data_IF_655650712880
#
_entry.id   IF_655650712880
#
_cell.length_a   1.000
_cell.length_b   1.000
_cell.length_c   1.000
_cell.angle_alpha   90.00
_cell.angle_beta   90.00
_cell.angle_gamma   90.00
#
_symmetry.space_group_name_H-M   'P 1'
#
loop_
_entity.id
_entity.type
_entity.pdbx_description
1 polymer ?
#
# COMPACT_ATOMS: atom_id res chain seq x y z
N UNK A 1 -7.57 15.10 -19.57
CA UNK A 1 -8.50 15.68 -18.74
C UNK A 1 -7.76 15.64 -17.39
N UNK A 2 -8.22 16.70 -16.60
CA UNK A 2 -8.12 16.88 -15.45
C UNK A 2 -8.64 16.02 -14.18
N UNK A 3 -7.42 15.50 -13.58
CA UNK A 3 -7.42 14.30 -12.48
C UNK A 3 -8.54 14.40 -11.11
N UNK A 4 -9.05 14.08 -10.97
CA UNK A 4 -10.54 14.40 -10.17
C UNK A 4 -10.51 13.16 -9.08
N UNK A 5 -10.20 11.73 -9.20
CA UNK A 5 -10.27 10.90 -8.34
C UNK A 5 -8.55 10.36 -7.97
N UNK A 6 -8.21 10.45 -7.00
CA UNK A 6 -6.71 9.94 -6.63
C UNK A 6 -7.29 8.59 -5.09
N UNK A 7 -6.52 7.44 -5.68
CA UNK A 7 -6.43 6.06 -5.24
C UNK A 7 -5.20 6.17 -4.64
N UNK A 8 -4.87 5.60 -3.80
CA UNK A 8 -3.53 5.85 -2.47
C UNK A 8 -2.96 4.33 -2.47
N UNK A 9 -2.03 3.89 -2.52
CA UNK A 9 -1.64 2.68 -1.39
C UNK A 9 -1.12 3.50 -0.04
N UNK A 10 -1.23 2.64 1.12
CA UNK A 10 -0.83 2.86 2.35
C UNK A 10 0.49 2.78 2.71
N UNK A 11 1.24 1.58 2.57
CA UNK A 11 2.72 1.05 3.19
C UNK A 11 3.32 1.99 2.10
N UNK A 12 4.42 2.84 2.68
CA UNK A 12 5.20 2.99 1.82
C UNK A 12 5.12 4.17 0.90
N UNK A 13 3.78 4.70 0.91
CA UNK A 13 3.01 5.52 0.15
C UNK A 13 3.01 6.81 1.27
N UNK A 14 2.29 6.53 2.01
CA UNK A 14 1.16 6.88 3.03
C UNK A 14 1.80 7.31 4.23
N UNK A 15 1.91 5.91 4.78
CA UNK A 15 2.71 5.78 6.13
C UNK A 15 4.11 5.08 5.70
N UNK A 16 5.16 5.33 7.00
CA UNK A 16 6.38 4.65 6.76
C UNK A 16 5.57 3.73 8.04
N UNK A 17 5.26 2.45 7.49
CA UNK A 17 5.98 1.06 8.02
C UNK A 17 6.60 0.25 8.15
N UNK A 18 7.70 0.36 7.11
CA UNK A 18 8.62 -0.62 6.98
C UNK A 18 9.31 -1.02 7.89
N UNK A 19 9.76 -0.47 9.17
CA UNK A 19 10.59 -1.23 9.81
C UNK A 19 9.58 -2.09 11.09
N UNK A 20 8.35 -1.73 10.99
CA UNK A 20 7.53 -2.74 11.35
C UNK A 20 7.31 -4.23 10.86
N UNK A 21 7.46 -3.90 9.62
CA UNK A 21 6.81 -5.17 8.27
C UNK A 21 8.10 -5.60 8.73
N UNK A 22 9.42 -5.25 8.18
CA UNK A 22 10.49 -5.94 8.67
C UNK A 22 10.49 -6.63 10.11
N UNK A 23 10.14 -6.26 11.46
CA UNK A 23 10.36 -6.60 12.17
C UNK A 23 9.33 -7.27 12.80
N UNK A 24 8.13 -7.55 12.48
CA UNK A 24 7.17 -8.35 12.07
C UNK A 24 7.39 -9.68 11.33
N UNK A 25 8.16 -9.54 10.64
CA UNK A 25 8.92 -11.01 9.18
C UNK A 25 9.55 -11.32 10.22
N UNK A 26 10.97 -10.90 10.60
CA UNK A 26 12.02 -11.51 11.54
C UNK A 26 11.38 -12.38 12.92
N UNK A 27 10.59 -11.18 13.22
CA UNK A 27 10.29 -12.37 14.34
C UNK A 27 9.33 -14.00 14.33
N UNK A 28 8.57 -13.88 13.10
CA UNK A 28 7.88 -14.50 12.69
C UNK A 28 8.95 -15.76 12.14
N UNK A 29 9.67 -15.25 11.44
CA UNK A 29 10.67 -16.34 10.91
C UNK A 29 11.64 -16.76 12.12
N UNK A 30 11.95 -16.13 12.85
CA UNK A 30 12.83 -16.81 14.18
C UNK A 30 12.27 -17.96 15.16
N UNK A 31 10.59 -17.36 15.31
CA UNK A 31 9.65 -18.72 16.06
C UNK A 31 9.34 -19.49 15.04
N UNK A 32 9.01 -19.67 14.00
CA UNK A 32 8.88 -20.76 13.24
C UNK A 32 10.26 -21.24 12.64
N UNK A 33 10.64 -20.77 12.09
CA UNK A 33 11.94 -21.72 10.67
C UNK A 33 13.50 -21.35 12.41
N UNK A 34 13.77 -20.47 13.30
CA UNK A 34 14.64 -20.88 13.78
C UNK A 34 15.89 -19.54 13.34
N UNK A 35 15.51 -18.92 12.02
CA UNK A 35 16.45 -18.08 11.23
C UNK A 35 15.91 -16.68 11.07
N UNK A 36 16.75 -15.83 10.95
CA UNK A 36 16.28 -14.16 10.08
C UNK A 36 16.80 -14.37 8.80
N UNK A 37 16.35 -14.29 7.92
CA UNK A 37 16.64 -14.36 6.40
C UNK A 37 16.84 -12.86 6.00
N UNK A 38 17.96 -12.40 5.61
CA UNK A 38 18.27 -10.85 5.07
C UNK A 38 16.66 -10.11 4.51
N UNK A 39 16.32 -9.01 4.79
CA UNK A 39 15.44 -7.83 4.25
C UNK A 39 15.23 -7.57 3.22
N UNK A 40 16.45 -8.03 2.53
CA UNK A 40 16.20 -8.03 0.93
C UNK A 40 15.72 -9.11 0.20
N UNK A 41 15.33 -9.98 1.20
CA UNK A 41 14.41 -11.26 0.47
C UNK A 41 13.10 -10.53 0.97
N UNK A 42 11.85 -10.11 1.98
CA UNK A 42 11.37 -9.35 2.07
C UNK A 42 10.68 -8.90 1.21
N UNK A 43 11.49 -7.45 1.19
CA UNK A 43 11.59 -6.16 0.35
C UNK A 43 10.95 -6.63 -1.29
N UNK A 44 11.59 -7.92 -1.76
CA UNK A 44 11.29 -8.46 -2.94
C UNK A 44 9.37 -8.32 -2.62
N UNK A 45 9.56 -8.95 -2.10
CA UNK A 45 7.47 -9.43 -1.62
C UNK A 45 6.42 -8.37 -1.09
N UNK A 46 7.28 -7.26 -1.06
CA UNK A 46 6.54 -6.36 -0.47
C UNK A 46 5.36 -5.65 -1.16
N UNK A 47 3.89 -5.40 -0.19
CA UNK A 47 2.78 -5.00 -1.32
C UNK A 47 2.40 -6.07 -1.93
N UNK A 48 2.67 -7.76 -1.37
CA UNK A 48 2.23 -9.12 -1.87
C UNK A 48 1.30 -9.51 -0.50
N UNK A 49 0.29 -10.36 -0.80
CA UNK A 49 -0.12 -10.61 0.74
C UNK A 49 0.72 -11.79 1.05
N UNK A 50 0.51 -11.97 2.52
CA UNK A 50 1.57 -12.51 4.26
C UNK A 50 1.50 -13.78 3.49
N UNK A 51 0.23 -14.17 2.91
CA UNK A 51 0.04 -16.12 2.62
C UNK A 51 1.01 -16.12 1.28
N UNK A 52 1.46 -15.28 0.56
CA UNK A 52 2.09 -15.74 -0.43
C UNK A 52 3.32 -15.52 -0.29
N UNK A 53 4.13 -14.45 0.60
CA UNK A 53 5.12 -14.99 1.25
C UNK A 53 5.50 -15.95 1.61
N UNK A 54 4.82 -16.17 2.60
CA UNK A 54 5.67 -17.31 3.29
C UNK A 54 5.60 -18.86 2.44
N UNK A 55 4.83 -18.60 1.69
CA UNK A 55 4.64 -19.96 0.69
C UNK A 55 5.83 -19.98 -0.41
N UNK A 56 7.00 -19.34 -0.06
CA UNK A 56 8.36 -18.93 0.09
C UNK A 56 9.32 -20.32 0.67
N UNK A 57 8.68 -20.45 2.24
CA UNK A 57 8.24 -21.04 2.90
C UNK A 57 8.55 -22.12 3.06
N UNK A 58 7.51 -22.57 2.93
CA UNK A 58 6.80 -23.55 3.36
C UNK A 58 5.32 -24.17 2.43
N UNK A 59 4.89 -25.08 2.21
CA UNK A 59 3.79 -25.52 1.40
C UNK A 59 2.82 -26.05 2.32
N UNK A 60 2.94 -26.48 3.48
CA UNK A 60 2.03 -26.54 4.36
C UNK A 60 0.70 -25.99 4.42
N UNK A 61 -0.10 -25.59 4.24
CA UNK A 61 -1.10 -23.90 4.55
C UNK A 61 -1.71 -23.68 6.16
N UNK A 62 -1.34 -25.11 7.15
CA UNK A 62 -1.30 -24.86 8.35
C UNK A 62 -0.25 -24.08 9.23
N UNK A 63 0.84 -24.56 8.49
CA UNK A 63 1.92 -23.67 9.25
C UNK A 63 1.94 -22.19 8.01
N UNK A 64 2.00 -21.70 7.21
CA UNK A 64 1.35 -20.64 6.60
C UNK A 64 0.01 -19.51 7.52
N UNK A 65 -1.00 -20.02 7.62
CA UNK A 65 -1.23 -19.65 9.01
C UNK A 65 -1.08 -19.23 10.02
N UNK A 66 -0.62 -20.41 10.76
CA UNK A 66 0.27 -20.34 11.66
C UNK A 66 1.07 -19.18 11.82
N UNK A 67 1.99 -19.10 10.64
CA UNK A 67 3.05 -17.90 10.64
C UNK A 67 2.63 -16.71 10.38
N UNK A 68 1.56 -15.94 9.49
CA UNK A 68 0.56 -15.65 9.40
C UNK A 68 -0.29 -15.05 10.28
N UNK A 69 -0.73 -15.79 11.42
CA UNK A 69 -0.66 -15.33 13.11
C UNK A 69 -0.28 -14.36 13.71
N UNK A 70 0.97 -15.42 13.82
CA UNK A 70 2.22 -14.93 14.50
C UNK A 70 2.57 -13.34 14.03
N UNK A 71 2.75 -13.26 12.82
CA UNK A 71 3.30 -11.90 12.10
C UNK A 71 2.30 -10.54 12.21
N UNK A 72 0.84 -11.19 12.31
CA UNK A 72 -0.22 -9.99 12.57
C UNK A 72 0.01 -9.47 14.02
N UNK A 73 0.24 -10.53 14.97
CA UNK A 73 0.08 -10.49 16.36
C UNK A 73 0.86 -9.46 16.85
N UNK A 74 2.18 -9.55 16.64
CA UNK A 74 3.34 -8.65 16.81
C UNK A 74 3.23 -7.76 16.08
N UNK A 75 2.93 -7.57 14.50
CA UNK A 75 2.17 -6.29 13.84
C UNK A 75 1.08 -5.40 14.89
N UNK A 76 0.48 -6.28 14.79
CA UNK A 76 -0.63 -4.93 15.63
C UNK A 76 -0.18 -4.62 17.26
N UNK A 77 0.48 -5.32 17.84
CA UNK A 77 1.18 -5.08 19.37
C UNK A 77 2.44 -3.60 18.87
N UNK A 78 3.04 -3.93 17.94
CA UNK A 78 4.24 -2.67 18.04
C UNK A 78 3.43 -1.54 16.95
N UNK A 79 2.40 -1.79 16.36
CA UNK A 79 2.01 -0.73 15.27
C UNK A 79 2.22 0.48 15.49
N UNK A 80 1.67 1.29 16.63
CA UNK A 80 1.29 3.05 16.79
C UNK A 80 3.16 3.16 17.46
N UNK A 81 3.90 2.24 17.61
CA UNK A 81 4.93 2.72 18.14
C UNK A 81 6.04 2.96 17.18
N UNK A 82 5.84 2.37 16.05
CA UNK A 82 6.20 1.61 14.81
C UNK A 82 6.18 2.69 13.09
N UNK A 83 4.73 2.77 13.53
CA UNK A 83 3.77 3.91 12.03
C UNK A 83 4.10 5.13 12.53
N UNK A 84 4.76 6.37 11.38
CA UNK A 84 4.58 7.67 11.06
C UNK A 84 3.88 8.14 9.68
N UNK A 85 3.36 9.00 8.94
CA UNK A 85 2.92 9.67 8.46
C UNK A 85 4.22 9.78 7.59
N UNK A 86 4.37 9.84 6.65
CA UNK A 86 5.42 10.64 6.27
C UNK A 86 5.56 11.93 5.85
N UNK A 87 6.97 12.83 6.15
CA UNK A 87 6.61 13.89 5.94
C UNK A 87 5.75 14.48 4.98
N UNK A 88 5.10 15.74 5.25
CA UNK A 88 4.39 16.63 4.27
C UNK A 88 2.91 15.52 3.38
N UNK A 89 2.84 14.00 4.06
CA UNK A 89 1.89 13.28 2.93
C UNK A 89 0.40 13.81 3.61
N UNK A 90 0.23 14.03 5.12
CA UNK A 90 -0.91 14.34 5.58
C UNK A 90 -1.24 16.19 4.63
N UNK A 91 -0.58 16.71 4.84
CA UNK A 91 -0.96 17.92 4.48
C UNK A 91 -1.05 18.14 2.71
N UNK A 92 -0.42 17.45 2.01
CA UNK A 92 -1.09 17.19 0.69
C UNK A 92 -2.50 16.50 0.31
N UNK A 93 -2.23 15.75 1.07
CA UNK A 93 -3.77 14.76 0.66
C UNK A 93 -5.17 15.45 1.32
N UNK A 94 -4.99 16.25 2.39
CA UNK A 94 -5.62 17.50 3.21
C UNK A 94 -5.69 18.48 2.03
N UNK A 95 -5.04 18.85 1.00
CA UNK A 95 -4.69 19.66 0.11
C UNK A 95 -5.95 19.35 -0.66
N UNK A 96 -5.61 18.04 -1.46
CA UNK A 96 -6.35 17.57 -2.55
C UNK A 96 -7.69 17.12 -1.71
N UNK A 97 -8.20 17.02 -0.60
CA UNK A 97 -9.41 17.17 0.04
C UNK A 97 -10.28 18.10 -0.26
N UNK A 98 -9.74 19.58 0.06
CA UNK A 98 -9.70 20.85 0.32
C UNK A 98 -10.21 21.65 -1.00
N UNK A 99 -9.45 20.97 -2.40
CA UNK A 99 -9.59 21.52 -3.69
C UNK A 99 -11.04 20.43 -4.41
N UNK A 100 -11.48 19.73 -3.44
CA UNK A 100 -13.13 18.97 -3.84
C UNK A 100 -12.40 17.57 -4.34
N UNK A 101 -11.04 16.78 -4.80
CA UNK A 101 -10.92 15.49 -4.95
C UNK A 101 -11.25 14.33 -4.30
N UNK A 102 -11.82 13.64 -5.48
CA UNK A 102 -12.52 12.01 -4.35
C UNK A 102 -11.39 11.41 -4.73
N UNK A 103 -11.33 10.87 -3.11
CA UNK A 103 -9.96 10.12 -2.34
C UNK A 103 -10.25 8.90 -2.20
N UNK A 104 -9.81 7.42 -2.65
CA UNK A 104 -9.57 6.10 -1.82
C UNK A 104 -8.46 5.87 -2.15
N UNK A 105 -8.42 4.63 -0.61
CA UNK A 105 -7.45 3.94 -0.16
C UNK A 105 -7.41 2.50 -0.89
N UNK A 106 -6.67 2.11 -1.17
CA UNK A 106 -6.47 1.00 -2.06
C UNK A 106 -4.88 -0.11 -1.55
N UNK A 107 -4.73 -0.90 -0.66
CA UNK A 107 -4.05 -1.51 0.21
C UNK A 107 -4.23 -3.05 0.04
N UNK A 108 -2.98 -3.71 -0.01
CA UNK A 108 -2.97 -4.92 0.77
C UNK A 108 -2.79 -5.81 1.85
N UNK A 109 -2.94 -4.54 2.58
CA UNK A 109 -2.93 -4.29 4.29
C UNK A 109 -4.83 -4.95 4.30
N UNK A 110 -4.64 -5.90 5.48
CA UNK A 110 -6.79 -5.75 5.77
C UNK A 110 -6.68 -4.78 5.97
N UNK A 111 -8.30 -4.47 5.65
CA UNK A 111 -9.22 -3.19 6.38
C UNK A 111 -9.16 -2.50 7.46
N UNK A 112 -8.66 -3.25 8.43
CA UNK A 112 -8.90 -3.14 9.73
C UNK A 112 -7.74 -2.58 10.20
N UNK A 113 -6.74 -3.06 9.71
CA UNK A 113 -4.97 -2.16 9.90
C UNK A 113 -5.27 -1.03 9.19
N UNK A 114 -5.60 -0.99 7.95
CA UNK A 114 -5.60 -0.01 7.20
C UNK A 114 -6.11 1.24 7.81
N UNK A 115 -7.33 1.23 8.06
CA UNK A 115 -8.04 1.78 9.04
C UNK A 115 -7.32 2.68 10.39
N UNK A 116 -6.25 1.51 11.03
CA UNK A 116 -5.48 1.85 12.35
C UNK A 116 -4.04 2.09 11.82
N UNK A 117 -3.98 2.49 10.58
CA UNK A 117 -2.99 3.16 9.80
C UNK A 117 -3.17 4.51 9.63
N UNK A 118 -4.49 4.68 9.27
CA UNK A 118 -5.20 5.63 8.54
C UNK A 118 -5.21 6.58 9.70
N UNK A 119 -5.47 6.56 10.96
CA UNK A 119 -5.93 6.79 12.65
C UNK A 119 -4.83 7.50 12.77
N UNK A 120 -3.76 6.86 13.31
CA UNK A 120 -2.14 6.71 13.50
C UNK A 120 -1.57 8.25 12.42
N UNK A 121 -2.02 8.33 11.01
CA UNK A 121 -1.85 9.30 10.36
C UNK A 121 -2.60 10.54 11.00
N UNK A 122 -3.44 10.56 11.41
CA UNK A 122 -4.96 11.55 11.33
C UNK A 122 -5.49 11.53 10.14
N UNK A 123 -5.56 10.87 9.14
CA UNK A 123 -6.16 10.52 7.77
C UNK A 123 -7.45 10.13 8.14
N UNK A 124 -8.02 9.34 8.71
CA UNK A 124 -9.03 8.45 9.31
C UNK A 124 -10.14 9.11 8.73
N UNK A 125 -10.65 10.15 8.59
CA UNK A 125 -11.62 11.14 7.89
C UNK A 125 -11.61 11.29 6.42
N UNK A 126 -10.16 11.12 5.61
CA UNK A 126 -9.43 11.85 4.68
C UNK A 126 -10.48 11.26 3.05
N UNK A 127 -10.59 9.65 3.21
CA UNK A 127 -10.76 9.09 2.26
C UNK A 127 -12.12 8.62 2.59
N UNK A 128 -12.80 8.51 0.96
CA UNK A 128 -14.75 8.22 0.51
C UNK A 128 -14.47 6.78 0.72
N UNK A 129 -13.41 5.81 -0.14
CA UNK A 129 -13.75 4.72 0.25
C UNK A 129 -12.56 4.27 0.75
N UNK A 130 -12.09 2.65 1.33
CA UNK A 130 -11.42 1.86 1.79
C UNK A 130 -11.59 0.78 1.18
N UNK A 131 -10.59 0.41 0.52
CA UNK A 131 -10.37 -1.30 -0.06
C UNK A 131 -9.47 -2.07 0.55
N UNK A 132 -10.01 -2.76 1.31
CA UNK A 132 -8.48 -3.39 2.04
C UNK A 132 -8.20 -5.50 1.36
N UNK A 133 -7.08 -6.08 1.24
CA UNK A 133 -7.04 -7.63 0.85
C UNK A 133 -8.36 -8.25 1.54
N UNK A 134 -8.83 -8.53 2.23
CA UNK A 134 -10.14 -9.27 2.73
C UNK A 134 -11.29 -8.77 1.98
N UNK A 135 -11.08 -7.62 0.90
CA UNK A 135 -12.40 -7.28 0.25
C UNK A 135 -12.12 -8.02 -0.93
N UNK A 136 -11.22 -8.75 -1.43
CA UNK A 136 -10.93 -8.88 -2.56
C UNK A 136 -10.31 -10.35 -3.28
N UNK A 137 -10.94 -10.73 -4.03
CA UNK A 137 -10.59 -12.22 -4.89
C UNK A 137 -8.89 -12.29 -5.44
N UNK A 138 -8.77 -11.12 -6.10
CA UNK A 138 -7.35 -11.08 -6.59
C UNK A 138 -6.44 -9.91 -6.32
N UNK A 139 -6.01 -10.14 -5.26
CA UNK A 139 -5.12 -8.84 -4.83
C UNK A 139 -3.69 -8.22 -6.01
N UNK A 140 -3.45 -6.93 -5.95
CA UNK A 140 -2.52 -6.32 -6.86
C UNK A 140 -1.36 -7.39 -6.61
N UNK A 141 -1.23 -7.36 -8.17
CA UNK A 141 -0.84 -6.45 -9.09
C UNK A 141 -2.65 -6.73 -9.83
N UNK A 142 -3.10 -7.62 -9.75
CA UNK A 142 -4.56 -7.78 -10.55
C UNK A 142 -4.99 -6.39 -10.12
N UNK A 143 -6.33 -6.14 -11.35
CA UNK A 143 -6.57 -4.57 -11.22
C UNK A 143 -7.59 -4.64 -10.11
N UNK A 144 -8.42 -6.11 -10.06
CA UNK A 144 -9.99 -6.05 -8.78
C UNK A 144 -9.61 -4.69 -7.74
N UNK A 145 -8.40 -4.55 -6.51
CA UNK A 145 -8.95 -3.61 -5.75
C UNK A 145 -9.05 -2.58 -6.37
N UNK A 146 -8.19 -1.79 -7.09
CA UNK A 146 -8.79 -0.37 -8.24
C UNK A 146 -9.75 -0.29 -8.67
N UNK A 147 -10.32 -1.38 -9.60
CA UNK A 147 -11.66 -1.26 -10.21
C UNK A 147 -12.87 -1.22 -9.00
N UNK A 148 -12.79 -1.88 -8.28
CA UNK A 148 -13.58 -1.96 -6.88
C UNK A 148 -13.69 -0.52 -6.23
N UNK A 149 -12.53 -0.20 -5.70
CA UNK A 149 -12.75 1.50 -5.36
C UNK A 149 -12.89 2.27 -6.56
N UNK A 150 -13.13 2.37 -7.35
CA UNK A 150 -13.62 3.44 -8.92
C UNK A 150 -15.25 2.85 -8.95
N UNK A 151 -15.65 2.04 -8.80
CA UNK A 151 -16.66 1.11 -8.87
C UNK A 151 -17.49 1.81 -7.51
N UNK A 152 -16.73 2.03 -6.30
CA UNK A 152 -17.95 1.96 -4.68
C UNK A 152 -17.92 3.67 -4.71
N UNK A 153 -16.57 4.16 -5.90
CA UNK A 153 -16.88 6.20 -5.73
C UNK A 153 -18.15 6.63 -6.65
N UNK A 154 -18.46 5.89 -7.62
CA UNK A 154 -19.14 6.09 -9.15
C UNK A 154 -17.94 6.61 -10.09
N UNK A 155 -16.88 6.64 -10.25
CA UNK A 155 -15.66 7.34 -10.72
C UNK A 155 -15.67 6.23 -12.06
N UNK A 156 -15.03 6.93 -13.08
CA UNK A 156 -14.51 6.35 -14.02
C UNK A 156 -12.90 6.58 -14.31
N UNK A 157 -12.32 5.48 -14.88
CA UNK A 157 -11.06 5.43 -14.69
C UNK A 157 -10.58 6.33 -15.43
N UNK A 158 -11.43 7.21 -16.11
CA UNK A 158 -10.13 8.08 -17.39
C UNK A 158 -9.73 9.30 -16.36
N UNK A 159 -10.65 9.43 -15.67
CA UNK A 159 -10.35 10.66 -14.41
C UNK A 159 -9.58 10.40 -13.12
N UNK A 160 -8.84 9.20 -13.29
CA UNK A 160 -8.48 8.94 -11.85
C UNK A 160 -6.94 8.42 -12.21
N UNK A 161 -6.18 8.64 -11.15
CA UNK A 161 -5.10 8.28 -10.85
C UNK A 161 -4.56 7.51 -9.87
N UNK A 162 -3.62 6.16 -9.64
CA UNK A 162 -3.20 5.59 -8.21
C UNK A 162 -1.67 5.79 -8.37
N UNK A 163 -2.03 5.88 -7.23
CA UNK A 163 -0.43 6.43 -6.27
C UNK A 163 0.39 5.33 -5.25
N UNK A 164 1.48 5.29 -5.33
CA UNK A 164 1.41 3.77 -4.81
C UNK A 164 3.38 3.73 -5.03
N UNK A 165 3.95 3.26 -3.96
CA UNK A 165 5.67 2.90 -4.32
C UNK A 165 6.09 1.49 -4.66
N UNK A 166 5.23 0.62 -4.70
CA UNK A 166 5.50 -0.65 -5.48
C UNK A 166 5.63 -0.68 -7.01
N UNK A 167 5.81 -1.82 -7.55
CA UNK A 167 5.61 -2.58 -8.33
C UNK A 167 4.47 -3.03 -8.51
N UNK A 168 3.75 -3.52 -7.97
CA UNK A 168 2.10 -4.30 -7.81
C UNK A 168 1.04 -3.22 -7.83
N UNK A 169 1.34 -1.90 -7.00
CA UNK A 169 1.02 -0.60 -7.31
C UNK A 169 0.73 -0.05 -9.08
N UNK A 170 1.82 -0.13 -9.55
CA UNK A 170 2.00 0.58 -11.02
C UNK A 170 1.32 -0.46 -11.94
N UNK A 171 1.36 -1.77 -11.87
CA UNK A 171 1.26 -2.90 -12.59
C UNK A 171 -0.73 -3.14 -12.37
N UNK A 172 -0.80 -2.80 -11.02
CA UNK A 172 -2.83 -2.65 -10.57
C UNK A 172 -2.98 -1.91 -11.61
N UNK A 173 -2.64 -0.36 -11.21
CA UNK A 173 -3.10 1.00 -11.94
C UNK A 173 -2.95 1.09 -13.57
N UNK A 174 -2.51 -0.03 -13.99
CA UNK A 174 -1.95 0.14 -15.60
C UNK A 174 -3.06 -1.09 -15.84
N UNK A 175 -3.42 -2.31 -15.08
CA UNK A 175 -4.53 -3.26 -15.65
C UNK A 175 -5.84 -2.48 -15.32
N UNK A 176 -6.19 -1.70 -14.51
CA UNK A 176 -7.15 -1.31 -14.32
C UNK A 176 -7.56 -0.29 -15.51
N UNK A 177 -6.61 0.76 -15.99
CA UNK A 177 -6.82 1.39 -17.17
C UNK A 177 -6.89 3.07 -16.54
N UNK A 178 -6.40 3.17 -15.08
CA UNK A 178 -5.98 4.50 -14.59
C UNK A 178 -4.54 4.89 -14.57
N UNK A 179 -4.53 6.59 -14.58
CA UNK A 179 -3.20 6.78 -14.79
C UNK A 179 -2.31 6.18 -13.48
N UNK A 180 -1.16 5.89 -13.31
CA UNK A 180 -0.32 5.51 -11.94
C UNK A 180 0.47 6.93 -12.03
N UNK A 181 1.36 7.06 -10.86
CA UNK A 181 2.32 7.78 -10.25
C UNK A 181 3.33 6.94 -9.00
N UNK A 182 4.23 7.22 -9.43
CA UNK A 182 4.95 6.30 -8.54
C UNK A 182 5.83 7.51 -7.52
N UNK A 183 5.85 7.27 -6.42
CA UNK A 183 6.02 7.94 -5.24
C UNK A 183 7.71 7.73 -4.99
N UNK A 184 8.53 8.50 -5.07
CA UNK A 184 9.70 7.65 -4.69
C UNK A 184 10.13 8.38 -2.82
N UNK A 185 9.65 8.84 -2.33
CA UNK A 185 9.80 8.54 -0.80
C UNK A 185 9.48 7.50 -0.20
N UNK A 186 9.18 6.50 -0.36
CA UNK A 186 8.74 5.23 -0.26
C UNK A 186 10.32 4.74 0.00
N UNK A 187 10.40 3.22 0.71
CA UNK A 187 11.14 1.85 0.56
C UNK A 187 12.43 2.07 -1.33
N UNK A 188 11.73 2.08 -2.16
CA UNK A 188 11.69 1.70 -3.59
C UNK A 188 12.35 3.10 -4.54
N UNK A 189 13.64 3.34 -5.11
CA UNK A 189 14.04 3.94 -5.79
C UNK A 189 13.41 4.19 -7.32
N UNK A 190 13.23 5.18 -7.86
CA UNK A 190 13.21 5.30 -9.41
C UNK A 190 14.03 4.09 -10.53
N UNK A 191 15.17 3.16 -9.62
CA UNK A 191 15.30 2.30 -11.02
C UNK A 191 14.96 0.86 -10.58
N UNK A 192 13.98 0.90 -9.81
CA UNK A 192 13.29 -0.73 -9.56
C UNK A 192 11.63 -0.56 -9.89
N UNK A 193 11.68 0.85 -10.32
CA UNK A 193 10.22 0.69 -10.97
C UNK A 193 10.07 1.31 -12.66
N UNK A 194 11.26 1.42 -13.10
CA UNK A 194 11.54 2.32 -14.11
C UNK A 194 11.07 1.47 -15.40
N UNK A 195 11.03 0.35 -15.58
CA UNK A 195 10.54 -0.80 -16.60
C UNK A 195 9.10 -0.42 -16.82
N UNK A 196 8.39 -0.04 -15.45
CA UNK A 196 6.95 -0.13 -15.56
C UNK A 196 6.78 0.71 -16.18
N UNK A 197 7.18 2.72 -16.44
CA UNK A 197 6.82 3.56 -16.87
C UNK A 197 5.77 4.28 -17.18
N UNK A 198 5.20 4.27 -15.24
CA UNK A 198 4.43 5.26 -14.86
C UNK A 198 4.43 6.35 -15.24
N UNK A 199 2.84 6.95 -15.55
CA UNK A 199 2.44 8.04 -16.00
C UNK A 199 3.36 9.07 -15.35
N UNK A 200 3.32 9.38 -13.92
CA UNK A 200 4.02 10.24 -12.85
C UNK A 200 5.31 9.59 -12.19
N UNK A 201 6.08 10.95 -11.64
CA UNK A 201 6.86 10.34 -10.86
C UNK A 201 6.84 11.15 -9.64
N UNK A 202 6.59 11.49 -8.39
CA UNK A 202 6.72 12.14 -7.18
C UNK A 202 7.64 11.97 -6.35
N UNK A 203 8.52 13.29 -6.27
CA UNK A 203 9.58 13.06 -5.76
C UNK A 203 9.57 13.42 -4.20
N UNK A 204 8.42 14.02 -3.93
CA UNK A 204 8.15 14.54 -2.60
C UNK A 204 6.68 14.55 -2.68
N UNK A 205 5.78 15.02 -1.44
CA UNK A 205 4.40 14.41 -1.07
C UNK A 205 3.61 16.37 -1.64
N UNK A 206 4.55 17.14 -1.83
CA UNK A 206 4.19 18.58 -2.76
C UNK A 206 3.34 18.23 -3.85
N UNK A 207 4.35 17.27 -4.73
CA UNK A 207 3.99 17.11 -5.81
C UNK A 207 2.71 16.72 -6.66
N UNK A 208 2.12 16.09 -5.19
CA UNK A 208 0.79 16.02 -5.55
C UNK A 208 -0.66 16.59 -6.25
N UNK A 209 -0.04 18.07 -5.94
CA UNK A 209 -1.08 18.86 -5.94
C UNK A 209 -0.52 19.68 -7.48
N UNK A 210 0.71 19.16 -8.24
CA UNK A 210 0.49 19.23 -9.37
C UNK A 210 -0.04 17.81 -10.27
N UNK A 211 -0.82 17.32 -10.05
CA UNK A 211 -1.78 16.36 -10.62
C UNK A 211 -3.09 16.48 -10.97
N UNK A 212 -3.49 17.81 -10.10
CA UNK A 212 -5.05 17.97 -9.80
C UNK A 212 -5.01 19.43 -10.53
#
# INVERSE_FOLDING_TARGET
MALSTFLFDLDGTLIDSIELILRSYRHTMRAHRGLEPPDEVWMKGLGTPLSVQFRHWTDDPAEIEAMVATYRAYNLEHHDALVRPYDGVVVAVRALRHQGKTLGLVTSKMRSGALRGLQVAGLDDAFDVIVGSDEVTNPKPHPEPVLKALERLGAPATGAVFIGDSRHDIECGQAAGVKTAAVLWGPFDRAHLADLEPDYWLERPEDLAALG
#
